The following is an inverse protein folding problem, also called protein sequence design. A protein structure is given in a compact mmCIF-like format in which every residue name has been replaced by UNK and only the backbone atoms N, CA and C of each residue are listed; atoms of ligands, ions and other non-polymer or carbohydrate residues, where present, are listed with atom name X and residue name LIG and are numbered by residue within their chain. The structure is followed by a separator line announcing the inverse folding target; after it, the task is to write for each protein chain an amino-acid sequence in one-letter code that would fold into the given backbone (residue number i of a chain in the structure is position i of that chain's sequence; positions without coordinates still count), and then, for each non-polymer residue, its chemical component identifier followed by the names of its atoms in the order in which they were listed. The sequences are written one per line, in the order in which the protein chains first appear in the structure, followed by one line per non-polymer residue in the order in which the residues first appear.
data_IF_450724883998
#
_entry.id   IF_450724883998
#
_cell.length_a   1.000
_cell.length_b   1.000
_cell.length_c   1.000
_cell.angle_alpha   90.00
_cell.angle_beta   90.00
_cell.angle_gamma   90.00
#
_symmetry.space_group_name_H-M   'P 1'
#
loop_
_entity.id
_entity.type
_entity.pdbx_description
1 polymer ?
#
# COMPACT_ATOMS: atom_id res chain seq x y z
N UNK A 1 18.84 6.63 29.67
CA UNK A 1 17.26 6.88 29.99
C UNK A 1 16.49 5.51 28.99
N UNK A 2 16.70 6.18 28.01
CA UNK A 2 16.14 5.14 26.57
C UNK A 2 16.90 3.38 27.09
N UNK A 3 18.06 3.31 27.51
CA UNK A 3 18.51 2.36 27.44
C UNK A 3 18.00 1.39 29.12
N UNK A 4 17.75 2.30 30.20
CA UNK A 4 16.80 1.76 31.25
C UNK A 4 15.29 1.38 30.99
N UNK A 5 14.68 2.26 30.47
CA UNK A 5 13.04 1.69 29.75
C UNK A 5 13.15 0.60 29.37
N UNK A 6 14.00 0.36 28.37
CA UNK A 6 14.52 -1.51 27.65
C UNK A 6 14.79 -2.56 28.54
N UNK A 7 15.20 -1.95 30.15
CA UNK A 7 15.76 -2.81 30.51
C UNK A 7 14.81 -3.56 32.06
N UNK A 8 13.96 -2.02 32.04
CA UNK A 8 13.39 -2.07 33.70
C UNK A 8 11.72 -1.28 33.28
N UNK A 9 11.27 -1.97 32.68
CA UNK A 9 9.37 -2.35 32.35
C UNK A 9 8.67 -1.43 33.90
N UNK A 10 8.90 -2.83 34.88
CA UNK A 10 8.28 -2.53 36.02
C UNK A 10 8.88 -1.72 36.92
N UNK A 11 9.87 -0.88 36.82
CA UNK A 11 10.33 0.25 37.70
C UNK A 11 8.84 0.92 38.79
N UNK A 12 8.90 1.94 39.64
CA UNK A 12 8.39 2.62 40.22
C UNK A 12 7.74 3.82 39.62
N UNK A 13 9.33 4.63 39.51
CA UNK A 13 9.02 5.92 38.87
C UNK A 13 9.41 5.71 37.63
N UNK A 14 8.35 4.45 36.58
CA UNK A 14 8.23 4.25 34.88
C UNK A 14 8.28 5.56 34.67
N UNK A 15 6.46 6.07 35.00
CA UNK A 15 6.09 7.01 34.18
C UNK A 15 6.82 8.67 34.11
N UNK A 16 7.91 8.72 34.78
CA UNK A 16 8.63 9.97 34.86
C UNK A 16 9.91 9.19 33.75
N UNK A 17 10.40 8.47 33.65
CA UNK A 17 11.39 7.81 32.33
C UNK A 17 10.94 7.84 31.24
N UNK A 18 9.88 7.41 31.38
CA UNK A 18 8.83 7.40 30.25
C UNK A 18 8.51 8.88 29.40
N UNK A 19 8.09 10.02 30.27
CA UNK A 19 7.86 11.28 30.52
C UNK A 19 8.99 11.93 29.57
N UNK A 20 10.27 11.45 30.12
CA UNK A 20 11.56 12.27 29.73
C UNK A 20 11.69 11.76 28.02
N UNK A 21 11.77 10.57 28.10
CA UNK A 21 11.70 9.57 26.58
C UNK A 21 10.84 10.47 26.05
N UNK A 22 9.92 10.42 25.86
CA UNK A 22 8.75 10.84 25.49
C UNK A 22 9.38 12.38 24.76
N UNK A 23 9.55 12.94 25.59
CA UNK A 23 10.06 14.25 25.29
C UNK A 23 11.36 14.57 24.61
N UNK A 24 12.43 13.42 24.53
CA UNK A 24 13.31 13.18 23.93
C UNK A 24 13.30 12.86 22.42
N UNK A 25 12.41 12.10 22.48
CA UNK A 25 11.87 12.05 21.14
C UNK A 25 11.36 12.67 20.00
N UNK A 26 11.35 13.93 20.60
CA UNK A 26 11.20 14.93 19.36
C UNK A 26 12.41 16.01 19.63
N UNK A 27 13.44 15.92 20.18
CA UNK A 27 15.07 16.16 20.54
C UNK A 27 15.52 16.77 19.19
N UNK A 28 16.11 17.80 18.71
CA UNK A 28 16.99 17.96 17.56
C UNK A 28 17.61 17.16 17.46
N UNK A 29 18.51 16.38 18.01
CA UNK A 29 19.67 15.80 17.90
C UNK A 29 18.97 14.01 17.45
N UNK A 30 19.02 13.95 15.79
CA UNK A 30 18.37 12.42 15.47
C UNK A 30 18.96 11.61 15.72
N UNK A 31 20.01 11.06 16.59
CA UNK A 31 20.49 10.08 16.87
C UNK A 31 20.15 10.06 18.34
N UNK A 32 19.34 10.83 19.16
CA UNK A 32 18.79 10.50 20.49
C UNK A 32 17.44 10.75 20.02
N UNK A 33 16.84 11.08 19.16
CA UNK A 33 15.54 11.04 18.64
C UNK A 33 15.28 9.59 17.97
N UNK A 34 15.94 8.98 17.41
CA UNK A 34 15.38 7.48 17.14
C UNK A 34 16.37 6.46 17.79
N UNK A 35 16.76 6.82 18.87
CA UNK A 35 17.11 5.88 19.63
C UNK A 35 16.09 5.73 20.80
N UNK A 36 15.44 6.65 21.32
CA UNK A 36 14.35 6.99 21.91
C UNK A 36 12.99 6.36 21.65
N UNK A 37 12.62 6.23 19.49
CA UNK A 37 11.51 5.87 19.11
C UNK A 37 11.64 4.39 19.06
N UNK A 38 13.00 3.81 19.21
CA UNK A 38 13.60 2.66 19.23
C UNK A 38 13.12 2.26 20.36
N UNK A 39 13.28 2.49 21.49
CA UNK A 39 13.20 2.13 22.99
C UNK A 39 11.44 1.96 23.09
N UNK A 40 11.14 3.14 22.41
CA UNK A 40 9.58 3.40 22.63
C UNK A 40 9.01 1.93 21.77
N UNK A 41 9.48 1.69 20.64
CA UNK A 41 9.13 0.66 19.80
C UNK A 41 9.14 -0.76 20.19
N UNK A 42 10.32 -1.06 20.99
CA UNK A 42 10.38 -2.39 22.13
C UNK A 42 9.37 -2.19 23.44
N UNK A 43 9.06 -1.38 24.20
CA UNK A 43 8.47 -1.34 24.83
C UNK A 43 6.81 -1.69 24.49
N UNK A 44 6.50 -1.19 23.69
CA UNK A 44 5.25 -1.26 22.58
C UNK A 44 5.22 -3.03 22.42
N UNK A 45 5.98 -3.98 22.19
CA UNK A 45 5.96 -5.23 21.44
C UNK A 45 6.30 -6.01 22.96
N UNK A 46 6.88 -6.06 24.25
CA UNK A 46 7.03 -6.25 24.89
C UNK A 46 6.11 -6.00 26.18
N UNK A 47 5.43 -4.80 26.12
CA UNK A 47 4.50 -4.61 26.84
C UNK A 47 3.24 -6.04 26.75
N UNK A 48 3.24 -6.73 27.93
CA UNK A 48 2.16 -7.46 27.70
C UNK A 48 0.58 -7.42 28.47
N UNK A 49 0.49 -6.70 29.10
CA UNK A 49 -0.48 -5.94 29.60
C UNK A 49 -1.05 -4.94 29.12
N UNK A 50 -0.39 -4.00 28.58
CA UNK A 50 -0.51 -2.80 27.57
C UNK A 50 -0.96 -1.73 28.63
N UNK A 51 -0.36 -1.66 29.93
CA UNK A 51 -0.68 -0.50 30.60
C UNK A 51 0.01 0.55 30.75
N UNK A 52 1.61 0.25 30.16
CA UNK A 52 2.57 0.97 29.90
C UNK A 52 2.78 1.49 28.43
N UNK A 53 2.01 0.79 27.40
CA UNK A 53 1.70 1.17 25.96
C UNK A 53 0.57 2.67 26.02
N UNK A 54 -0.15 1.99 26.91
CA UNK A 54 -1.27 3.41 27.07
C UNK A 54 -0.74 4.71 27.37
N UNK A 55 -0.11 4.43 28.74
CA UNK A 55 0.41 5.41 28.98
C UNK A 55 1.56 6.31 28.41
N UNK A 56 2.28 5.61 27.50
CA UNK A 56 3.12 5.84 26.59
C UNK A 56 2.38 6.69 25.38
N UNK A 57 1.71 6.43 25.37
CA UNK A 57 0.79 6.62 23.93
C UNK A 57 -0.03 8.05 24.11
N UNK A 58 -0.72 7.89 25.37
CA UNK A 58 -1.19 9.30 26.47
C UNK A 58 -0.39 10.53 26.27
N UNK A 59 0.87 10.11 27.13
CA UNK A 59 2.02 11.12 26.88
C UNK A 59 2.04 11.64 25.41
N UNK A 60 2.20 10.71 24.14
CA UNK A 60 2.95 10.97 23.24
C UNK A 60 1.63 11.93 22.70
N UNK A 61 0.30 11.67 22.62
CA UNK A 61 -0.83 12.30 21.87
C UNK A 61 -1.08 13.67 22.73
N UNK A 62 -0.48 13.85 24.31
CA UNK A 62 -0.53 15.09 24.96
C UNK A 62 0.41 15.97 24.20
N UNK A 63 1.37 15.01 24.13
CA UNK A 63 2.68 15.87 23.41
C UNK A 63 2.63 16.67 22.21
N UNK A 64 2.09 15.84 20.95
CA UNK A 64 1.21 16.64 20.03
C UNK A 64 0.18 17.31 19.90
N UNK A 65 -0.47 17.20 20.98
CA UNK A 65 -1.63 18.02 21.05
C UNK A 65 -1.34 19.49 21.50
N UNK A 66 0.02 19.40 22.58
CA UNK A 66 0.29 20.55 23.29
C UNK A 66 1.41 21.75 22.25
N UNK A 67 1.76 20.86 21.73
CA UNK A 67 2.70 22.03 20.09
C UNK A 67 2.13 22.15 18.96
N UNK A 68 0.90 22.01 18.98
CA UNK A 68 -0.01 22.24 17.96
C UNK A 68 0.42 21.61 16.63
N UNK A 69 1.35 20.24 16.79
CA UNK A 69 1.54 19.86 15.25
C UNK A 69 3.43 20.00 15.05
N UNK A 70 3.37 21.48 15.78
CA UNK A 70 4.37 22.12 15.12
C UNK A 70 5.75 21.42 15.28
N UNK A 71 6.47 21.12 14.35
CA UNK A 71 8.01 20.95 15.05
C UNK A 71 7.90 19.36 15.31
N UNK A 72 7.10 18.86 15.27
CA UNK A 72 7.01 17.59 15.51
C UNK A 72 7.54 16.20 14.64
N UNK A 73 8.21 15.45 15.03
CA UNK A 73 9.14 14.64 13.71
C UNK A 73 8.49 13.17 13.67
N UNK A 74 8.55 13.01 12.05
CA UNK A 74 7.29 11.94 11.56
C UNK A 74 7.63 10.36 12.12
N UNK A 75 8.99 10.31 12.92
CA UNK A 75 9.20 9.20 13.53
C UNK A 75 8.43 8.82 15.04
N UNK A 76 7.81 10.50 15.25
CA UNK A 76 7.77 10.27 16.66
C UNK A 76 5.98 9.69 16.58
N UNK A 77 5.27 9.61 15.77
CA UNK A 77 3.80 9.22 15.12
C UNK A 77 4.06 7.72 14.26
N UNK A 78 5.37 7.70 13.56
CA UNK A 78 5.53 6.13 13.49
C UNK A 78 5.64 5.44 13.98
N UNK A 79 6.26 5.27 15.74
CA UNK A 79 5.88 4.82 16.96
C UNK A 79 5.11 3.71 17.43
N UNK A 80 3.90 4.40 16.87
CA UNK A 80 2.44 4.15 17.24
C UNK A 80 1.86 2.78 16.21
N UNK A 81 2.66 2.34 15.17
CA UNK A 81 2.79 1.71 14.28
C UNK A 81 3.67 0.40 14.83
N UNK A 82 4.12 0.69 16.08
CA UNK A 82 4.78 -0.88 16.55
C UNK A 82 3.78 -1.28 17.64
N UNK A 83 2.66 -1.15 17.81
CA UNK A 83 1.61 -1.47 18.78
C UNK A 83 0.70 -2.75 18.52
N UNK A 84 1.08 -3.63 19.26
CA UNK A 84 0.56 -5.03 18.71
C UNK A 84 -1.03 -4.91 18.95
N UNK A 85 -1.74 -4.19 18.66
CA UNK A 85 -3.75 -3.91 18.80
C UNK A 85 -4.43 -5.05 17.98
N UNK A 86 -5.48 -5.78 18.61
CA UNK A 86 -5.89 -6.83 18.18
C UNK A 86 -7.51 -7.30 18.77
N UNK A 87 -7.66 -6.03 19.44
CA UNK A 87 -9.06 -6.23 20.49
C UNK A 87 -9.96 -4.77 19.05
N UNK A 88 -11.27 -5.63 19.21
CA UNK A 88 -12.05 -4.82 18.41
C UNK A 88 -12.64 -3.67 19.67
N UNK A 89 -12.69 -2.75 18.99
CA UNK A 89 -13.36 -1.48 20.14
C UNK A 89 -14.89 -1.70 20.20
N UNK A 90 -15.56 -2.69 19.76
CA UNK A 90 -17.37 -3.03 19.86
C UNK A 90 -17.10 -4.71 21.20
N UNK A 91 -16.30 -5.37 20.25
CA UNK A 91 -15.65 -6.42 21.93
C UNK A 91 -15.41 -5.54 23.45
N UNK A 92 -14.83 -5.18 23.41
CA UNK A 92 -14.36 -4.25 24.67
C UNK A 92 -15.15 -3.22 25.16
N UNK A 93 -16.47 -2.64 24.44
CA UNK A 93 -17.39 -2.17 25.09
C UNK A 93 -18.80 -3.36 25.41
N UNK A 94 -19.09 -4.23 24.74
CA UNK A 94 -19.27 -5.55 25.38
C UNK A 94 -18.82 -6.13 26.82
N UNK A 95 -17.26 -5.71 26.61
CA UNK A 95 -16.99 -6.78 27.46
C UNK A 95 -17.30 -6.08 29.25
N UNK A 96 -17.05 -4.27 28.70
CA UNK A 96 -16.83 -3.21 29.84
C UNK A 96 -18.79 -3.91 30.57
N UNK A 97 -19.60 -3.80 29.72
CA UNK A 97 -20.80 -3.94 29.62
C UNK A 97 -21.27 -5.20 30.73
N UNK A 98 -20.80 -6.01 30.27
CA UNK A 98 -20.87 -7.57 31.29
C UNK A 98 -20.18 -7.64 32.10
N UNK A 99 -18.79 -6.61 32.12
CA UNK A 99 -17.93 -6.59 33.75
C UNK A 99 -18.67 -5.73 35.16
N UNK A 100 -19.95 -4.66 34.21
CA UNK A 100 -20.64 -3.79 35.24
C UNK A 100 -21.52 -4.67 35.69
N UNK A 101 -22.20 -5.58 34.38
CA UNK A 101 -23.34 -6.43 35.08
C UNK A 101 -22.57 -7.76 36.39
N UNK A 102 -21.66 -8.04 36.34
CA UNK A 102 -20.66 -8.92 36.81
C UNK A 102 -20.34 -8.32 38.46
N UNK A 103 -19.59 -7.07 38.25
CA UNK A 103 -19.54 -5.97 39.44
C UNK A 103 -20.81 -6.02 40.28
N UNK A 104 -21.96 -6.00 39.58
CA UNK A 104 -23.22 -6.27 40.47
C UNK A 104 -23.93 -6.82 41.22
N UNK A 105 -23.03 -8.10 40.47
CA UNK A 105 -23.60 -9.62 41.18
C UNK A 105 -22.25 -9.87 41.92
N UNK A 106 -21.16 -9.77 41.98
CA UNK A 106 -19.93 -9.78 43.17
C UNK A 106 -20.41 -8.95 44.17
N UNK A 107 -20.82 -8.24 43.69
CA UNK A 107 -20.98 -7.05 45.12
C UNK A 107 -22.38 -8.10 46.11
N UNK A 108 -22.86 -9.22 45.80
CA UNK A 108 -23.79 -10.05 46.78
C UNK A 108 -22.98 -11.32 47.14
N UNK A 109 -22.00 -11.50 46.50
CA UNK A 109 -21.12 -12.49 46.70
C UNK A 109 -19.85 -12.05 47.29
N UNK A 110 -19.45 -11.03 48.24
CA UNK A 110 -18.47 -10.70 48.55
C UNK A 110 -17.07 -11.46 49.27
N UNK A 111 -17.49 -13.10 49.59
CA UNK A 111 -16.62 -13.73 49.87
C UNK A 111 -15.76 -14.75 49.22
N UNK A 112 -16.75 -14.88 48.12
CA UNK A 112 -16.14 -15.34 46.52
C UNK A 112 -15.39 -14.74 45.78
N UNK A 113 -15.49 -13.17 46.06
CA UNK A 113 -14.55 -12.13 45.10
C UNK A 113 -13.42 -12.29 45.81
N UNK A 114 -13.24 -12.20 47.41
CA UNK A 114 -11.89 -12.23 47.91
C UNK A 114 -11.15 -12.63 47.85
N UNK A 115 -11.44 -14.15 47.65
CA UNK A 115 -10.79 -15.51 47.30
C UNK A 115 -10.20 -15.65 45.53
N UNK A 116 -11.51 -15.21 44.57
CA UNK A 116 -10.64 -15.40 43.59
C UNK A 116 -9.75 -14.23 43.01
N UNK A 117 -10.01 -13.00 44.00
CA UNK A 117 -8.90 -11.87 43.92
C UNK A 117 -7.31 -12.24 44.15
N UNK A 118 -7.56 -12.71 45.34
CA UNK A 118 -6.03 -13.56 45.74
C UNK A 118 -5.53 -14.47 45.49
N UNK A 119 -6.15 -15.34 44.49
CA UNK A 119 -6.09 -16.43 43.35
C UNK A 119 -5.16 -16.00 41.92
N UNK A 120 -5.81 -14.73 42.19
CA UNK A 120 -5.36 -14.22 40.35
C UNK A 120 -4.41 -12.90 40.64
N UNK A 121 -3.75 -12.62 42.13
CA UNK A 121 -2.51 -12.03 42.44
C UNK A 121 -1.05 -13.00 42.02
N UNK A 122 -1.92 -14.22 42.83
CA UNK A 122 -0.96 -15.47 43.25
C UNK A 122 -0.55 -15.93 41.81
N UNK A 123 -1.47 -16.00 40.70
CA UNK A 123 -1.12 -16.77 39.44
C UNK A 123 -0.22 -16.20 38.14
N UNK A 124 -0.03 -15.15 38.33
CA UNK A 124 0.84 -13.49 37.46
C UNK A 124 0.38 -14.47 35.87
N UNK A 125 -1.27 -14.52 35.97
CA UNK A 125 -1.26 -14.61 34.40
C UNK A 125 -1.94 -13.29 33.85
N UNK A 126 -1.95 -12.76 32.51
CA UNK A 126 -2.02 -11.68 31.85
C UNK A 126 -4.00 -11.62 32.17
N UNK A 127 -4.12 -11.06 32.61
CA UNK A 127 -5.74 -10.49 32.80
C UNK A 127 -6.00 -10.03 31.25
N UNK A 128 -7.00 -11.28 30.81
CA UNK A 128 -7.33 -10.71 29.19
C UNK A 128 -8.58 -9.59 29.01
N UNK A 129 -9.18 -9.40 30.20
CA UNK A 129 -9.83 -8.27 30.39
C UNK A 129 -9.79 -7.32 30.67
N UNK A 130 -8.50 -7.40 30.96
CA UNK A 130 -7.77 -5.83 31.53
C UNK A 130 -7.38 -5.31 30.10
N UNK A 131 -6.57 -6.21 29.92
CA UNK A 131 -6.14 -6.12 28.15
C UNK A 131 -6.50 -5.78 27.60
N UNK A 132 -7.67 -5.82 27.12
CA UNK A 132 -9.00 -5.62 26.04
C UNK A 132 -9.76 -3.99 26.38
N UNK A 133 -9.42 -4.04 27.42
CA UNK A 133 -9.63 -2.60 27.92
C UNK A 133 -8.48 -1.58 27.85
N UNK A 134 -7.59 -1.84 28.15
CA UNK A 134 -6.11 -0.98 28.11
C UNK A 134 -6.38 -0.95 26.29
N UNK A 135 -6.04 -2.17 25.34
CA UNK A 135 -6.03 -2.00 23.71
C UNK A 135 -7.29 -1.25 23.46
N UNK A 136 -8.04 -1.04 23.86
CA UNK A 136 -9.13 -0.24 23.36
C UNK A 136 -9.11 1.27 23.59
N UNK A 137 -8.49 1.64 25.23
CA UNK A 137 -8.57 3.18 25.29
C UNK A 137 -7.07 3.17 24.37
N UNK A 138 -6.34 2.63 24.03
CA UNK A 138 -5.11 2.66 23.11
C UNK A 138 -5.54 3.16 21.71
N UNK A 139 -6.19 2.01 21.33
CA UNK A 139 -6.69 2.08 19.85
C UNK A 139 -7.59 3.57 19.80
N UNK A 140 -8.53 4.07 21.06
CA UNK A 140 -9.32 5.27 21.19
C UNK A 140 -8.23 6.53 20.74
N UNK A 141 -7.12 6.47 21.69
CA UNK A 141 -6.16 7.61 22.11
C UNK A 141 -5.56 7.70 20.70
N UNK A 142 -5.35 6.29 20.10
CA UNK A 142 -4.67 6.55 18.82
C UNK A 142 -5.17 7.31 17.61
N UNK A 143 -6.37 6.87 17.79
CA UNK A 143 -7.05 7.29 16.59
C UNK A 143 -8.02 8.74 16.70
N UNK A 144 -8.42 8.66 17.74
CA UNK A 144 -8.33 10.04 17.96
C UNK A 144 -6.96 11.42 17.48
N UNK A 145 -5.71 10.67 17.97
CA UNK A 145 -4.71 12.07 17.57
C UNK A 145 -4.67 11.83 16.19
N UNK A 146 -5.05 10.58 15.53
CA UNK A 146 -4.62 10.46 14.04
C UNK A 146 -5.80 11.49 13.27
N UNK A 147 -7.25 11.35 13.16
CA UNK A 147 -7.81 12.57 13.42
C UNK A 147 -7.79 13.89 13.68
N UNK A 148 -7.55 14.51 14.56
CA UNK A 148 -6.52 15.51 14.95
C UNK A 148 -5.85 15.88 14.25
N UNK A 149 -4.62 15.25 13.31
CA UNK A 149 -3.63 15.47 12.27
C UNK A 149 -4.79 15.37 11.25
N UNK A 150 -5.53 15.07 11.07
CA UNK A 150 -6.35 14.89 9.16
C UNK A 150 -6.98 16.27 9.14
N UNK A 151 -7.71 16.37 10.56
CA UNK A 151 -8.35 17.92 10.98
C UNK A 151 -7.73 19.05 10.43
N UNK A 152 -5.88 18.90 11.11
CA UNK A 152 -5.47 20.20 11.14
C UNK A 152 -4.76 20.46 9.85
N UNK A 153 -4.81 19.74 8.70
CA UNK A 153 -4.72 19.92 7.22
C UNK A 153 -5.57 21.02 6.58
N UNK A 154 -7.04 20.90 6.78
CA UNK A 154 -8.02 22.09 6.43
C UNK A 154 -7.75 23.32 7.22
N UNK A 155 -6.69 23.57 7.89
CA UNK A 155 -7.20 24.65 9.16
C UNK A 155 -5.44 25.25 9.00
N UNK A 156 -4.80 25.33 7.80
CA UNK A 156 -3.71 26.01 7.13
C UNK A 156 -2.03 25.60 8.78
N UNK A 157 -2.55 24.77 9.19
CA UNK A 157 -1.19 24.60 10.28
C UNK A 157 -0.44 23.55 9.19
N UNK A 158 0.87 23.33 9.79
CA UNK A 158 2.25 22.76 9.29
C UNK A 158 2.19 21.18 9.88
N UNK A 159 0.82 20.38 9.43
CA UNK A 159 0.61 19.15 9.83
C UNK A 159 0.90 18.08 8.05
N UNK A 160 1.26 19.03 7.49
CA UNK A 160 1.26 18.13 5.45
C UNK A 160 2.35 16.80 6.03
N UNK A 161 3.43 17.20 6.86
CA UNK A 161 4.41 15.85 6.91
C UNK A 161 3.75 15.03 7.61
N UNK A 162 3.21 14.87 8.24
CA UNK A 162 2.34 14.29 9.21
C UNK A 162 1.36 13.00 8.40
N UNK A 163 0.84 13.86 7.72
CA UNK A 163 -0.37 13.22 7.08
C UNK A 163 -0.10 11.34 6.58
N UNK A 164 0.65 11.32 5.79
CA UNK A 164 1.22 10.14 5.34
C UNK A 164 1.08 9.32 6.26
N UNK A 165 1.79 9.47 7.60
CA UNK A 165 1.75 8.22 8.59
C UNK A 165 0.86 8.32 9.51
N UNK A 166 -0.15 9.32 9.56
CA UNK A 166 -1.21 9.12 10.60
C UNK A 166 -2.43 8.66 9.33
N UNK A 167 -2.07 8.58 8.54
CA UNK A 167 -2.84 7.60 7.36
C UNK A 167 -2.69 6.11 6.97
N UNK A 168 -1.22 6.25 7.50
CA UNK A 168 -0.68 4.88 7.07
C UNK A 168 -1.24 4.17 8.34
N UNK A 169 -0.80 4.67 9.58
CA UNK A 169 -1.80 4.44 11.12
C UNK A 169 -3.22 3.83 10.94
N UNK A 170 -3.66 4.56 10.10
CA UNK A 170 -5.06 4.44 10.24
C UNK A 170 -5.69 3.28 9.60
N UNK A 171 -5.03 3.33 8.13
CA UNK A 171 -5.17 1.92 7.58
C UNK A 171 -4.84 0.80 7.91
N UNK A 172 -3.38 1.12 9.02
CA UNK A 172 -3.30 -0.58 10.00
C UNK A 172 -4.43 -0.67 10.77
N UNK A 173 -4.79 0.20 11.69
CA UNK A 173 -6.00 -0.40 13.08
C UNK A 173 -7.04 -0.20 11.97
N UNK A 174 -7.84 0.48 10.81
CA UNK A 174 -9.41 0.89 10.50
C UNK A 174 -10.05 -0.44 10.65
N UNK A 175 -9.83 -1.65 10.94
CA UNK A 175 -10.33 -2.79 11.03
C UNK A 175 -10.98 -3.02 12.42
N UNK A 176 -10.19 -2.64 13.25
CA UNK A 176 -10.38 -2.38 14.96
C UNK A 176 -10.77 -1.44 15.36
N UNK A 177 -11.63 -0.33 14.32
CA UNK A 177 -12.31 0.71 14.84
C UNK A 177 -14.57 0.28 14.83
N UNK A 178 -14.95 1.07 15.67
CA UNK A 178 -16.34 0.99 15.76
C UNK A 178 -17.02 1.79 14.16
N UNK A 179 -18.00 1.22 13.75
CA UNK A 179 -18.47 1.93 12.92
C UNK A 179 -19.02 2.99 12.80
N UNK A 180 -19.57 3.72 13.79
CA UNK A 180 -19.57 5.20 13.89
C UNK A 180 -18.64 6.05 13.89
N UNK A 181 -17.74 5.66 13.79
CA UNK A 181 -16.40 6.74 14.26
C UNK A 181 -15.83 6.61 12.25
N UNK A 182 -16.07 5.27 12.41
CA UNK A 182 -15.81 4.90 10.72
C UNK A 182 -16.56 5.58 9.61
N UNK A 183 -17.56 6.04 9.94
CA UNK A 183 -18.48 7.29 9.02
C UNK A 183 -17.73 8.04 8.97
N UNK A 184 -17.62 9.00 10.17
CA UNK A 184 -17.18 10.08 10.17
C UNK A 184 -15.91 9.90 9.49
N UNK A 185 -14.90 8.88 9.85
CA UNK A 185 -13.35 8.51 9.09
C UNK A 185 -13.40 8.75 7.12
N UNK A 186 -14.70 8.06 6.88
CA UNK A 186 -14.68 8.45 5.63
C UNK A 186 -15.12 9.51 4.90
N UNK A 187 -16.02 9.98 5.65
CA UNK A 187 -16.11 11.47 5.35
C UNK A 187 -14.97 12.22 5.45
N UNK A 188 -14.28 12.55 6.08
CA UNK A 188 -12.80 13.02 6.15
C UNK A 188 -12.01 12.91 5.33
N UNK A 189 -11.87 11.60 5.09
CA UNK A 189 -11.34 10.77 3.92
C UNK A 189 -11.79 11.39 2.30
N UNK A 190 -13.12 11.10 1.92
CA UNK A 190 -13.78 11.78 1.02
C UNK A 190 -13.61 12.75 0.86
N UNK A 191 -13.43 14.16 1.60
CA UNK A 191 -12.87 15.52 1.34
C UNK A 191 -11.46 15.38 0.94
N UNK A 192 -10.75 14.87 1.76
CA UNK A 192 -9.21 14.10 1.05
C UNK A 192 -8.75 14.29 0.08
N UNK A 193 -9.82 13.17 -0.73
CA UNK A 193 -9.66 12.52 -1.97
C UNK A 193 -9.77 13.21 -3.64
N UNK A 194 -11.22 14.03 -3.26
CA UNK A 194 -11.46 15.63 -3.63
C UNK A 194 -10.08 16.66 -3.77
N UNK A 195 -9.00 16.63 -3.17
CA UNK A 195 -7.80 17.64 -3.47
C UNK A 195 -6.72 16.82 -3.52
N UNK A 196 -7.01 15.58 -4.07
CA UNK A 196 -6.09 14.48 -4.06
C UNK A 196 -4.34 14.38 -4.30
N UNK A 197 -4.64 15.58 -5.61
CA UNK A 197 -4.12 16.23 -6.79
C UNK A 197 -3.16 17.60 -6.28
N UNK A 198 -3.36 17.79 -4.96
CA UNK A 198 -2.67 19.27 -4.53
C UNK A 198 -1.73 17.91 -3.13
N UNK A 199 -2.23 17.37 -2.65
CA UNK A 199 -1.58 16.13 -1.63
C UNK A 199 -0.27 15.89 -1.79
N UNK A 200 0.99 15.88 -1.31
CA UNK A 200 2.24 14.46 -1.46
C UNK A 200 1.31 13.28 -2.16
N UNK A 201 2.48 12.66 -2.94
CA UNK A 201 2.20 11.31 -3.36
C UNK A 201 2.07 10.26 -2.49
N UNK A 202 2.98 10.57 -1.41
CA UNK A 202 2.58 9.59 -0.05
C UNK A 202 1.33 9.68 0.49
N UNK A 203 0.86 10.78 1.11
CA UNK A 203 -0.40 11.75 1.71
C UNK A 203 -1.34 10.47 0.56
N UNK A 204 -1.47 11.14 -0.41
CA UNK A 204 -2.84 10.50 -1.36
C UNK A 204 -2.86 9.27 -1.55
N UNK A 205 -1.47 8.54 -1.42
CA UNK A 205 -1.59 6.85 -2.16
C UNK A 205 -1.98 6.44 -0.37
N UNK A 206 -1.36 6.71 0.54
CA UNK A 206 -1.84 6.46 1.81
C UNK A 206 -3.28 6.48 2.36
N UNK A 207 -4.18 8.01 1.57
CA UNK A 207 -5.62 8.44 2.09
C UNK A 207 -5.97 6.98 1.57
N UNK A 208 -6.00 6.85 0.10
CA UNK A 208 -6.42 5.65 -0.84
C UNK A 208 -6.75 4.51 -0.10
N UNK A 209 -5.40 3.72 0.26
CA UNK A 209 -4.91 2.72 0.79
C UNK A 209 -6.11 2.81 2.22
N UNK A 210 -6.02 3.77 3.15
CA UNK A 210 -7.01 4.62 4.27
C UNK A 210 -8.52 3.83 3.98
N UNK A 211 -8.74 4.77 2.87
CA UNK A 211 -10.46 4.63 2.44
C UNK A 211 -11.10 2.79 2.17
N UNK A 212 -9.96 2.31 1.31
CA UNK A 212 -9.99 0.98 0.48
C UNK A 212 -9.76 -0.22 1.94
N UNK A 213 -8.65 0.00 3.13
CA UNK A 213 -8.88 -0.61 3.88
C UNK A 213 -10.09 -0.48 5.08
N UNK A 214 -10.35 0.66 5.59
CA UNK A 214 -11.85 0.93 6.37
C UNK A 214 -13.18 0.45 5.57
N UNK A 215 -13.49 0.47 4.01
CA UNK A 215 -14.38 -0.12 3.79
C UNK A 215 -13.99 -1.34 3.38
N UNK A 216 -13.05 -1.82 3.81
CA UNK A 216 -13.13 -3.71 3.69
C UNK A 216 -13.34 -4.24 5.11
N UNK A 217 -13.06 -3.66 6.10
CA UNK A 217 -13.28 -3.60 7.61
C UNK A 217 -15.09 -3.70 8.10
N UNK A 218 -15.12 -2.83 8.89
CA UNK A 218 -16.06 -2.21 9.84
C UNK A 218 -16.82 -1.46 8.41
N UNK A 219 -16.38 -0.76 7.92
CA UNK A 219 -17.32 -0.04 6.85
C UNK A 219 -17.88 -0.67 5.26
N UNK A 220 -17.65 -2.12 5.35
CA UNK A 220 -18.97 -2.90 4.33
C UNK A 220 -20.02 -2.59 4.92
N UNK A 221 -20.54 -2.32 5.93
CA UNK A 221 -21.74 -2.47 6.12
C UNK A 221 -22.65 -0.93 5.58
N UNK A 222 -21.67 -0.16 5.87
CA UNK A 222 -22.18 1.23 5.17
C UNK A 222 -22.57 1.51 3.76
N UNK A 223 -22.49 0.52 3.18
CA UNK A 223 -23.05 0.34 1.59
C UNK A 223 -22.74 1.55 0.35
N UNK A 224 -21.64 2.36 0.95
CA UNK A 224 -21.18 3.42 0.38
C UNK A 224 -21.08 3.12 -1.07
N UNK A 225 -20.78 4.27 -2.07
CA UNK A 225 -20.59 3.68 -3.83
C UNK A 225 -19.16 4.47 -3.77
N UNK A 226 -18.37 3.52 -4.41
CA UNK A 226 -16.96 3.12 -4.85
C UNK A 226 -16.40 3.74 -5.50
N UNK A 227 -17.15 4.33 -6.77
CA UNK A 227 -16.84 5.22 -7.45
C UNK A 227 -15.64 6.20 -7.28
N UNK A 228 -16.12 7.20 -5.93
CA UNK A 228 -15.38 8.09 -5.34
C UNK A 228 -14.37 8.03 -5.06
N UNK A 229 -13.88 6.41 -4.60
CA UNK A 229 -12.65 6.16 -3.68
C UNK A 229 -11.47 5.54 -4.99
N UNK A 230 -11.74 4.66 -5.97
CA UNK A 230 -11.12 4.33 -7.65
C UNK A 230 -10.99 5.12 -8.51
N UNK A 231 -11.94 6.51 -8.66
CA UNK A 231 -11.04 7.64 -9.46
C UNK A 231 -10.04 8.67 -9.03
N UNK A 232 -9.80 9.20 -7.79
CA UNK A 232 -8.50 8.69 -7.16
C UNK A 232 -7.46 8.20 -8.15
N UNK A 233 -7.41 7.21 -7.41
CA UNK A 233 -6.82 6.10 -7.40
C UNK A 233 -6.35 5.97 -8.80
N UNK A 234 -6.96 6.15 -9.76
CA UNK A 234 -6.66 5.98 -11.11
C UNK A 234 -5.56 7.53 -11.39
N UNK A 235 -6.18 8.43 -11.53
CA UNK A 235 -5.69 9.75 -11.80
C UNK A 235 -4.00 9.35 -10.66
N UNK A 236 -3.99 9.78 -9.39
CA UNK A 236 -2.40 8.99 -8.98
C UNK A 236 -1.68 7.88 -9.68
N UNK A 237 -2.27 7.01 -10.47
CA UNK A 237 -1.25 6.30 -11.46
C UNK A 237 -0.29 6.62 -12.23
N UNK A 238 -0.91 8.00 -12.50
CA UNK A 238 0.79 8.88 -13.36
C UNK A 238 1.72 9.78 -13.21
N UNK A 239 1.34 9.98 -11.55
CA UNK A 239 2.26 10.67 -11.09
C UNK A 239 3.42 9.90 -10.18
N UNK A 240 2.94 8.25 -10.74
CA UNK A 240 4.06 7.35 -10.30
C UNK A 240 5.24 7.31 -11.28
N UNK A 241 5.07 7.95 -12.29
CA UNK A 241 6.34 8.24 -13.53
C UNK A 241 7.31 8.91 -12.93
N UNK A 242 7.07 9.97 -12.33
CA UNK A 242 7.76 11.04 -12.09
C UNK A 242 8.13 11.38 -10.76
N UNK A 243 7.93 10.65 -9.74
CA UNK A 243 8.25 10.23 -8.49
C UNK A 243 8.53 9.11 -8.22
N UNK A 244 9.20 7.84 -8.76
CA UNK A 244 8.72 6.58 -8.58
C UNK A 244 9.69 5.70 -7.57
N UNK A 245 8.86 6.17 -6.23
CA UNK A 245 9.60 5.71 -4.79
C UNK A 245 9.60 3.91 -5.25
N UNK A 246 10.73 2.70 -4.25
CA UNK A 246 10.50 1.79 -3.66
C UNK A 246 8.56 1.79 -2.73
N UNK A 247 8.72 2.90 -2.00
CA UNK A 247 7.84 3.16 -1.08
C UNK A 247 6.61 3.14 -2.17
N UNK A 248 6.48 4.07 -3.16
CA UNK A 248 5.05 4.29 -3.50
C UNK A 248 4.46 2.93 -4.26
N UNK A 249 5.26 2.52 -5.15
CA UNK A 249 5.27 1.40 -5.80
C UNK A 249 4.78 0.41 -5.33
N UNK A 250 5.23 0.06 -3.75
CA UNK A 250 4.44 -0.90 -2.74
C UNK A 250 2.89 -0.35 -2.07
N UNK A 251 3.19 1.06 -1.52
CA UNK A 251 1.52 1.28 -1.98
C UNK A 251 0.62 1.47 -2.76
N UNK A 252 0.58 1.45 -3.75
CA UNK A 252 -0.02 1.47 -5.47
C UNK A 252 -0.34 -0.24 -5.71
N UNK A 253 0.59 -1.15 -4.97
CA UNK A 253 0.26 -2.49 -5.01
C UNK A 253 -0.64 -3.03 -3.97
N UNK A 254 -0.71 -2.46 -2.99
CA UNK A 254 -1.67 -3.07 -2.34
C UNK A 254 -2.60 -2.29 -2.29
N UNK A 255 -3.22 -0.43 -2.56
CA UNK A 255 -4.51 -0.26 -3.04
C UNK A 255 -5.04 -1.20 -4.35
N UNK A 256 -4.29 -1.47 -5.46
CA UNK A 256 -4.37 -1.94 -6.77
C UNK A 256 -5.11 -3.44 -5.96
N UNK A 257 -4.41 -4.40 -5.02
CA UNK A 257 -5.50 -5.42 -4.47
C UNK A 257 -6.14 -5.47 -3.67
N UNK A 258 -6.68 -4.23 -2.88
CA UNK A 258 -7.57 -3.86 -2.39
C UNK A 258 -9.20 -3.91 -2.86
N UNK A 259 -8.61 -2.50 -4.20
CA UNK A 259 -9.42 -2.66 -5.28
C UNK A 259 -10.27 -3.50 -5.87
N UNK A 260 -8.97 -4.61 -6.56
CA UNK A 260 -9.38 -5.06 -7.58
C UNK A 260 -9.26 -6.92 -7.28
N UNK A 261 -8.67 -7.15 -6.11
CA UNK A 261 -8.88 -8.58 -5.96
C UNK A 261 -9.52 -8.77 -5.02
N UNK A 262 -9.33 -8.31 -3.67
CA UNK A 262 -10.59 -8.45 -2.85
C UNK A 262 -11.83 -8.13 -2.46
N UNK A 263 -12.23 -6.89 -3.84
CA UNK A 263 -13.54 -6.45 -3.76
C UNK A 263 -14.30 -6.57 -5.03
N UNK A 264 -16.04 -6.36 -4.98
CA UNK A 264 -16.90 -6.24 -5.86
C UNK A 264 -16.17 -6.31 -7.36
N UNK A 265 -16.62 -7.18 -8.45
CA UNK A 265 -16.51 -7.17 -10.00
C UNK A 265 -16.73 -5.70 -10.54
N UNK A 266 -15.67 -4.57 -10.86
CA UNK A 266 -15.74 -3.30 -11.50
C UNK A 266 -16.49 -3.62 -13.02
N UNK A 267 -17.38 -2.94 -13.54
CA UNK A 267 -17.62 -2.95 -15.44
C UNK A 267 -15.94 -3.32 -16.22
N UNK A 268 -16.15 -4.15 -17.00
CA UNK A 268 -14.86 -4.20 -18.16
C UNK A 268 -14.35 -3.32 -18.30
N UNK A 269 -14.91 -1.70 -18.99
CA UNK A 269 -14.39 -0.88 -19.28
C UNK A 269 -13.91 0.25 -18.30
N UNK A 270 -14.49 -0.14 -17.14
CA UNK A 270 -13.20 0.51 -16.36
C UNK A 270 -12.07 -0.20 -15.34
N UNK A 271 -11.91 -1.23 -15.72
CA UNK A 271 -10.94 -2.16 -15.56
C UNK A 271 -9.95 -2.26 -16.47
N UNK A 272 -10.73 -2.34 -18.10
CA UNK A 272 -9.47 -1.93 -19.34
C UNK A 272 -8.59 -0.32 -19.12
N UNK A 273 -9.72 0.80 -18.17
CA UNK A 273 -9.04 1.58 -18.29
C UNK A 273 -7.74 1.44 -17.96
N UNK A 274 -8.26 1.22 -16.22
CA UNK A 274 -6.99 0.65 -15.21
C UNK A 274 -5.71 -0.23 -16.01
N UNK A 275 -5.78 -1.55 -16.22
CA UNK A 275 -4.56 -1.93 -17.63
C UNK A 275 -4.03 -1.20 -18.40
N UNK A 276 -4.76 -0.15 -19.31
CA UNK A 276 -4.04 0.61 -19.92
C UNK A 276 -3.34 1.52 -19.62
N UNK A 277 -3.79 2.58 -18.48
CA UNK A 277 -3.38 3.18 -17.65
C UNK A 277 -2.22 2.61 -17.20
N UNK A 278 -2.26 1.05 -16.42
CA UNK A 278 -0.68 0.45 -15.73
C UNK A 278 0.48 0.32 -17.03
N UNK A 279 -0.22 -0.55 -18.26
CA UNK A 279 0.73 -0.25 -19.06
C UNK A 279 1.24 0.39 -19.45
N UNK A 280 0.52 1.76 -19.14
CA UNK A 280 1.51 3.00 -19.98
C UNK A 280 2.62 3.52 -18.70
N UNK A 281 1.97 3.58 -17.66
CA UNK A 281 2.92 3.66 -16.68
C UNK A 281 4.38 3.03 -16.60
N UNK A 282 4.22 1.39 -16.74
CA UNK A 282 5.05 0.41 -16.56
C UNK A 282 6.38 0.57 -17.80
N UNK A 283 5.41 1.43 -18.99
CA UNK A 283 6.75 1.76 -20.08
C UNK A 283 7.63 2.94 -19.98
N UNK A 284 7.12 3.82 -18.49
CA UNK A 284 8.28 4.98 -18.42
C UNK A 284 8.53 4.95 -16.52
N UNK A 285 8.14 4.06 -15.75
CA UNK A 285 8.48 2.99 -14.62
C UNK A 285 9.52 2.15 -14.71
N UNK A 286 10.63 2.80 -13.51
CA UNK A 286 11.61 1.28 -13.37
C UNK A 286 11.56 0.20 -13.51
N UNK A 287 12.27 -0.83 -13.45
CA UNK A 287 12.32 -2.33 -13.58
C UNK A 287 11.30 -3.00 -12.58
N UNK A 288 11.55 -2.67 -11.42
CA UNK A 288 10.61 -3.28 -10.57
C UNK A 288 9.37 -3.10 -10.51
N UNK A 289 9.05 -1.41 -10.95
CA UNK A 289 7.63 -1.12 -10.54
C UNK A 289 7.24 -1.43 -12.19
N UNK A 290 7.69 -1.35 -13.27
CA UNK A 290 7.58 -2.15 -14.30
C UNK A 290 6.61 -3.29 -14.64
N UNK A 291 7.23 -4.40 -14.30
CA UNK A 291 7.21 -5.90 -14.26
C UNK A 291 5.83 -6.15 -12.88
N UNK A 292 6.34 -5.57 -11.63
CA UNK A 292 4.59 -5.45 -11.22
C UNK A 292 3.60 -5.01 -11.59
N UNK A 293 3.44 -3.68 -12.52
CA UNK A 293 2.51 -3.01 -12.53
C UNK A 293 2.08 -4.21 -13.78
N UNK A 294 2.64 -4.67 -15.31
CA UNK A 294 2.55 -5.54 -16.21
C UNK A 294 2.41 -7.35 -15.28
N UNK A 295 2.66 -7.57 -14.21
CA UNK A 295 2.27 -8.98 -13.60
C UNK A 295 0.65 -8.36 -12.85
N UNK A 296 0.45 -7.30 -12.26
CA UNK A 296 -1.04 -6.84 -12.35
C UNK A 296 -2.05 -6.94 -13.35
N UNK A 297 -1.36 -6.31 -14.49
CA UNK A 297 -2.09 -6.23 -15.31
C UNK A 297 -3.10 -7.51 -16.30
N UNK A 298 -1.60 -8.55 -16.02
CA UNK A 298 -1.96 -9.87 -16.25
C UNK A 298 -3.13 -10.64 -15.35
N UNK A 299 -3.14 -10.29 -14.02
CA UNK A 299 -4.04 -10.81 -13.16
C UNK A 299 -5.53 -10.11 -13.39
N UNK A 300 -5.45 -9.16 -13.89
CA UNK A 300 -6.96 -8.17 -13.99
C UNK A 300 -7.30 -8.97 -16.00
N UNK A 301 -6.66 -9.09 -16.51
CA UNK A 301 -6.82 -9.94 -17.71
C UNK A 301 -7.38 -11.50 -17.53
N UNK A 302 -7.03 -11.94 -16.69
CA UNK A 302 -7.15 -13.47 -16.42
C UNK A 302 -8.60 -13.57 -15.45
N UNK A 303 -8.77 -12.35 -14.76
CA UNK A 303 -10.33 -12.04 -14.02
C UNK A 303 -11.26 -11.56 -14.65
N UNK A 304 -11.33 -10.53 -15.34
CA UNK A 304 -12.36 -9.85 -16.49
C UNK A 304 -11.66 -9.99 -17.92
N UNK A 305 -12.05 -11.52 -18.31
CA UNK A 305 -12.32 -11.92 -19.60
C UNK A 305 -12.76 -10.54 -20.95
N UNK A 306 -13.84 -9.77 -20.55
CA UNK A 306 -13.90 -8.42 -21.70
C UNK A 306 -13.07 -8.00 -22.46
N UNK A 307 -11.85 -7.97 -20.59
CA UNK A 307 -10.23 -6.82 -21.35
C UNK A 307 -10.09 -7.37 -22.11
N UNK A 308 -9.88 -8.70 -22.84
CA UNK A 308 -9.00 -9.17 -23.97
C UNK A 308 -9.14 -8.62 -25.17
N UNK A 309 -10.09 -7.40 -25.45
CA UNK A 309 -10.57 -6.78 -26.16
C UNK A 309 -9.00 -5.78 -26.57
N UNK A 310 -8.37 -5.31 -25.86
CA UNK A 310 -7.38 -4.90 -25.34
C UNK A 310 -6.40 -4.77 -26.41
N UNK A 311 -6.30 -6.75 -26.52
CA UNK A 311 -5.03 -7.29 -27.17
C UNK A 311 -5.51 -7.64 -28.42
N UNK A 312 -6.60 -7.37 -29.14
CA UNK A 312 -6.85 -8.04 -30.21
C UNK A 312 -6.91 -7.01 -31.25
N UNK A 313 -6.86 -6.76 -32.44
CA UNK A 313 -6.25 -6.23 -33.79
C UNK A 313 -7.21 -4.88 -33.72
N UNK A 314 -6.65 -3.56 -34.29
CA UNK A 314 -6.74 -2.41 -34.23
C UNK A 314 -8.26 -2.03 -35.46
N UNK A 315 -8.24 -2.95 -36.72
CA UNK A 315 -8.90 -2.79 -36.99
C UNK A 315 -10.59 -2.64 -36.78
N UNK A 316 -11.02 -3.15 -36.01
CA UNK A 316 -12.22 -3.53 -35.04
C UNK A 316 -12.66 -1.63 -34.34
N UNK A 317 -11.25 -1.48 -34.06
CA UNK A 317 -10.99 -0.26 -33.06
C UNK A 317 -11.53 1.65 -33.88
N UNK A 318 -11.63 1.42 -35.08
CA UNK A 318 -11.59 2.67 -35.70
C UNK A 318 -12.84 3.24 -36.24
N UNK A 319 -14.21 2.29 -35.58
CA UNK A 319 -15.51 2.77 -35.24
C UNK A 319 -16.21 2.82 -33.81
N UNK A 320 -15.04 2.51 -32.91
CA UNK A 320 -15.03 3.01 -31.28
C UNK A 320 -14.70 4.78 -30.59
N UNK A 321 -14.75 5.31 -31.64
CA UNK A 321 -13.95 6.47 -30.78
C UNK A 321 -13.05 6.62 -30.89
N UNK A 322 -12.74 7.72 -29.76
CA UNK A 322 -11.13 7.96 -29.65
C UNK A 322 -10.77 8.04 -28.44
N UNK A 323 -9.58 7.48 -27.70
CA UNK A 323 -9.00 7.39 -26.24
C UNK A 323 -8.43 8.47 -25.87
N UNK A 324 -8.79 8.63 -24.66
CA UNK A 324 -8.57 9.72 -23.89
C UNK A 324 -7.72 9.51 -22.08
N UNK A 325 -6.03 9.30 -22.98
CA UNK A 325 -5.45 8.90 -21.58
C UNK A 325 -5.30 9.73 -20.47
N UNK A 326 -5.65 11.35 -20.33
CA UNK A 326 -5.73 12.69 -19.59
C UNK A 326 -7.16 12.18 -18.88
N UNK A 327 -7.74 11.65 -19.16
CA UNK A 327 -9.02 11.85 -18.37
C UNK A 327 -8.67 11.48 -17.00
N UNK A 328 -8.99 11.99 -16.29
CA UNK A 328 -8.83 11.94 -14.59
C UNK A 328 -10.21 10.71 -14.06
N UNK A 329 -11.10 10.16 -14.72
CA UNK A 329 -11.98 9.08 -14.32
C UNK A 329 -12.17 8.13 -15.03
N UNK A 330 -11.69 7.33 -14.83
CA UNK A 330 -11.71 5.43 -15.81
C UNK A 330 -13.07 5.20 -16.81
N UNK A 331 -14.07 6.09 -16.41
CA UNK A 331 -15.38 5.14 -17.04
C UNK A 331 -15.24 6.28 -18.39
N UNK A 332 -14.58 7.67 -18.66
CA UNK A 332 -14.69 8.13 -19.66
C UNK A 332 -13.50 7.95 -20.20
N UNK A 333 -12.41 7.46 -20.00
CA UNK A 333 -11.43 7.66 -20.80
C UNK A 333 -11.19 6.66 -22.27
N UNK A 334 -12.53 6.12 -22.45
CA UNK A 334 -12.85 5.14 -23.90
C UNK A 334 -11.86 4.38 -23.70
N UNK A 335 -11.16 3.01 -23.31
CA UNK A 335 -9.94 2.51 -23.02
C UNK A 335 -9.83 1.39 -24.72
N UNK A 336 -11.36 0.66 -24.80
CA UNK A 336 -11.26 -0.35 -25.90
C UNK A 336 -10.75 0.52 -27.29
N UNK A 337 -11.06 2.07 -27.83
CA UNK A 337 -10.76 2.50 -28.52
C UNK A 337 -9.08 2.88 -28.91
N UNK A 338 -8.43 1.69 -27.87
CA UNK A 338 -7.00 1.73 -27.77
C UNK A 338 -6.96 0.44 -27.55
N UNK A 339 -5.28 -0.21 -28.41
CA UNK A 339 -4.63 -1.62 -28.31
C UNK A 339 -3.76 -1.34 -27.44
N UNK A 340 -3.68 -2.40 -26.91
CA UNK A 340 -1.85 -2.46 -25.90
C UNK A 340 -0.69 -2.59 -25.99
N UNK A 341 -1.14 -1.48 -26.91
CA UNK A 341 0.63 -1.28 -27.98
C UNK A 341 1.83 -1.51 -27.22
N UNK A 342 1.88 -0.76 -25.43
CA UNK A 342 2.59 -1.04 -24.70
C UNK A 342 3.11 -2.08 -24.02
N UNK A 343 2.82 -3.00 -24.13
CA UNK A 343 3.05 -4.64 -24.50
C UNK A 343 4.22 -5.22 -25.51
N UNK A 344 3.69 -4.63 -26.84
CA UNK A 344 5.01 -4.58 -27.65
C UNK A 344 6.07 -3.89 -28.01
N UNK A 345 6.03 -2.68 -26.96
CA UNK A 345 7.11 -2.12 -26.89
C UNK A 345 8.06 -2.65 -25.45
N UNK A 346 7.54 -3.11 -24.64
CA UNK A 346 8.29 -3.34 -23.60
C UNK A 346 8.36 -4.85 -23.38
N UNK A 347 8.17 -6.05 -24.62
CA UNK A 347 8.99 -6.92 -24.96
C UNK A 347 9.97 -7.06 -25.10
N UNK A 348 10.56 -5.89 -25.66
CA UNK A 348 12.57 -5.17 -25.69
C UNK A 348 12.68 -4.81 -24.91
N UNK A 349 12.43 -4.88 -23.78
CA UNK A 349 12.92 -4.22 -22.64
C UNK A 349 14.06 -4.82 -22.57
N UNK A 350 14.97 -4.48 -21.59
CA UNK A 350 16.61 -4.38 -21.54
C UNK A 350 16.43 -5.62 -20.48
N UNK A 351 15.39 -5.72 -19.07
CA UNK A 351 15.53 -6.47 -18.16
C UNK A 351 14.52 -7.61 -18.67
N UNK A 352 14.92 -8.51 -18.61
CA UNK A 352 14.24 -9.93 -19.04
C UNK A 352 13.06 -10.36 -17.91
N UNK A 353 12.66 -9.98 -17.36
CA UNK A 353 11.25 -10.27 -16.38
C UNK A 353 10.41 -9.40 -17.15
N UNK A 354 10.78 -7.77 -17.23
CA UNK A 354 9.70 -7.26 -17.93
C UNK A 354 9.35 -7.97 -19.07
N UNK A 355 10.50 -8.32 -19.96
CA UNK A 355 10.23 -8.62 -21.25
C UNK A 355 9.24 -10.05 -21.18
N UNK A 356 9.48 -11.20 -20.32
CA UNK A 356 8.88 -12.04 -20.37
C UNK A 356 7.63 -11.78 -19.71
N UNK A 357 7.43 -10.47 -18.64
CA UNK A 357 6.12 -10.56 -18.59
C UNK A 357 4.64 -9.85 -19.18
N UNK A 358 5.76 -9.13 -20.49
CA UNK A 358 5.10 -8.52 -21.13
C UNK A 358 4.54 -9.38 -22.31
N UNK A 359 5.45 -9.93 -22.70
CA UNK A 359 5.22 -11.43 -23.46
C UNK A 359 3.99 -12.57 -23.15
N UNK A 360 4.06 -12.59 -21.67
CA UNK A 360 3.26 -13.54 -21.06
C UNK A 360 1.66 -12.93 -21.31
N UNK A 361 1.62 -11.48 -20.92
CA UNK A 361 0.54 -10.88 -21.28
C UNK A 361 -0.04 -10.57 -22.42
N UNK A 362 1.05 -10.66 -23.22
CA UNK A 362 0.08 -10.49 -25.18
C UNK A 362 -0.57 -11.34 -25.18
N UNK A 363 0.12 -12.82 -24.69
CA UNK A 363 -0.29 -14.57 -24.76
C UNK A 363 -1.39 -14.99 -24.18
N UNK A 364 -1.79 -14.43 -23.01
CA UNK A 364 -2.73 -14.90 -22.22
C UNK A 364 -2.31 -15.49 -21.52
N UNK A 365 -0.83 -15.83 -21.25
CA UNK A 365 -0.68 -16.72 -20.62
C UNK A 365 -0.79 -17.01 -18.86
N UNK A 366 -0.94 -17.92 -18.20
CA UNK A 366 -1.05 -18.34 -16.41
C UNK A 366 -0.75 -17.76 -15.83
N UNK A 367 -0.88 -17.09 -14.47
CA UNK A 367 0.40 -16.49 -14.29
C UNK A 367 0.50 -18.07 -13.20
N UNK A 368 2.00 -18.28 -12.67
CA UNK A 368 2.22 -19.19 -11.81
C UNK A 368 1.87 -18.68 -10.42
N UNK A 369 1.13 -18.57 -9.81
CA UNK A 369 1.20 -17.79 -8.65
C UNK A 369 1.80 -19.37 -7.25
N UNK A 370 2.06 -18.97 -5.95
CA UNK A 370 2.06 -17.55 -5.65
C UNK A 370 3.64 -16.62 -6.39
N UNK A 371 4.46 -17.29 -7.42
CA UNK A 371 5.95 -17.17 -7.63
C UNK A 371 5.70 -15.84 -8.62
N UNK A 372 4.81 -15.43 -9.81
CA UNK A 372 4.36 -14.30 -10.47
C UNK A 372 3.31 -13.17 -9.75
N UNK A 373 2.85 -13.43 -8.81
CA UNK A 373 2.61 -12.21 -7.99
C UNK A 373 3.04 -10.95 -8.29
N UNK A 374 2.47 -10.15 -7.76
CA UNK A 374 2.71 -8.71 -8.42
C UNK A 374 4.01 -8.07 -7.23
N UNK A 375 3.66 -8.65 -5.99
CA UNK A 375 4.71 -8.21 -4.87
C UNK A 375 5.48 -9.09 -4.98
N UNK A 376 5.86 -10.50 -5.73
CA UNK A 376 6.35 -11.15 -5.13
C UNK A 376 7.74 -11.07 -6.71
N UNK A 377 6.85 -10.51 -7.55
CA UNK A 377 7.94 -9.64 -9.02
C UNK A 377 8.36 -8.26 -8.34
N UNK A 378 7.79 -7.54 -7.64
CA UNK A 378 8.36 -6.50 -7.22
C UNK A 378 9.84 -6.75 -5.74
N UNK A 379 9.12 -7.58 -5.26
CA UNK A 379 10.69 -7.99 -4.50
C UNK A 379 11.93 -8.70 -4.82
N UNK A 380 11.17 -9.95 -5.81
CA UNK A 380 12.68 -9.97 -6.33
C UNK A 380 13.15 -9.18 -7.83
N UNK A 381 12.40 -8.37 -8.26
CA UNK A 381 12.90 -7.16 -8.85
C UNK A 381 13.75 -6.56 -8.17
N UNK A 382 13.31 -5.90 -6.67
CA UNK A 382 13.50 -4.93 -5.76
C UNK A 382 15.45 -5.31 -5.64
N UNK A 383 15.44 -6.99 -5.06
CA UNK A 383 16.23 -7.37 -4.84
C UNK A 383 17.96 -7.90 -5.80
N UNK A 384 16.69 -7.61 -7.17
CA UNK A 384 17.96 -8.07 -8.14
C UNK A 384 18.47 -6.85 -8.72
N UNK A 385 17.79 -5.16 -8.66
CA UNK A 385 18.16 -4.04 -8.34
C UNK A 385 19.16 -3.45 -7.65
N UNK A 386 18.76 -3.86 -6.69
CA UNK A 386 19.88 -3.49 -5.40
C UNK A 386 21.06 -4.17 -5.48
N UNK A 387 21.63 -5.71 -5.97
CA UNK A 387 22.55 -6.26 -6.80
C UNK A 387 22.73 -6.32 -7.76
N UNK A 388 22.35 -5.41 -8.23
CA UNK A 388 22.99 -5.01 -9.98
C UNK A 388 23.26 -6.53 -11.03
N UNK A 389 21.96 -7.03 -10.41
CA UNK A 389 21.68 -8.48 -11.13
C UNK A 389 20.90 -8.20 -12.50
N UNK A 390 21.37 -8.89 -13.09
CA UNK A 390 20.57 -9.49 -14.79
C UNK A 390 20.20 -10.24 -14.67
N UNK A 391 19.32 -11.21 -14.50
CA UNK A 391 19.27 -12.65 -14.94
C UNK A 391 19.27 -12.71 -16.58
N UNK A 392 20.66 -12.79 -17.10
CA UNK A 392 20.88 -13.02 -18.85
C UNK A 392 20.44 -14.33 -19.31
N UNK A 393 19.33 -15.08 -19.64
CA UNK A 393 19.01 -16.47 -20.18
C UNK A 393 20.21 -16.57 -21.82
N UNK A 394 21.65 -16.44 -21.61
CA UNK A 394 22.15 -17.27 -22.53
C UNK A 394 21.49 -17.84 -23.52
N UNK A 395 20.89 -16.87 -24.19
CA UNK A 395 21.09 -17.80 -25.90
C UNK A 395 22.43 -17.67 -26.44
N UNK A 396 22.74 -18.84 -26.70
CA UNK A 396 23.50 -19.90 -27.80
C UNK A 396 23.01 -20.02 -28.52
N UNK A 397 22.99 -18.07 -29.94
CA UNK A 397 22.69 -18.48 -31.09
C UNK A 397 23.64 -19.62 -31.64
N UNK A 398 23.63 -20.10 -32.80
CA UNK A 398 24.52 -21.19 -33.33
C UNK A 398 25.03 -20.28 -34.07
N UNK A 399 26.12 -20.06 -34.24
CA UNK A 399 27.30 -18.91 -35.11
C UNK A 399 26.51 -19.00 -36.82
N UNK A 400 26.08 -18.42 -37.53
CA UNK A 400 25.47 -18.38 -38.60
C UNK A 400 26.29 -19.56 -39.55
N UNK A 401 27.74 -19.82 -38.92
CA UNK A 401 28.81 -20.28 -40.10
C UNK A 401 29.07 -21.58 -39.28
N UNK A 402 28.28 -21.81 -38.10
CA UNK A 402 28.21 -22.88 -37.88
C UNK A 402 27.40 -24.45 -38.16
N UNK A 403 26.84 -23.87 -38.67
CA UNK A 403 25.75 -24.76 -39.95
C UNK A 403 26.11 -25.00 -41.12
N UNK A 404 27.17 -25.28 -41.05
CA UNK A 404 28.25 -25.86 -42.41
C UNK A 404 28.31 -27.32 -41.87
N UNK A 405 27.76 -28.20 -42.47
CA UNK A 405 27.82 -29.62 -42.52
C UNK A 405 26.68 -30.49 -41.92
N UNK A 406 25.34 -30.36 -42.37
CA UNK A 406 24.38 -31.28 -42.83
C UNK A 406 23.21 -31.38 -43.58
N UNK A 407 23.54 -31.42 -44.89
CA UNK A 407 22.56 -32.22 -45.23
C UNK A 407 21.27 -30.98 -46.33
N UNK A 408 22.09 -31.49 -47.25
CA UNK A 408 20.70 -30.77 -48.59
C UNK A 408 19.50 -31.72 -48.31
N UNK A 409 18.74 -30.67 -47.78
CA UNK A 409 17.25 -31.63 -47.64
C UNK A 409 15.81 -29.84 -48.27
N UNK A 410 15.85 -30.16 -49.90
CA UNK A 410 14.47 -29.26 -50.35
C UNK A 410 13.72 -28.34 -48.71
N UNK A 411 13.85 -27.42 -48.76
CA UNK A 411 12.89 -26.51 -48.08
C UNK A 411 12.57 -25.15 -48.71
N UNK A 412 11.79 -25.20 -49.25
CA UNK A 412 10.76 -23.64 -49.76
C UNK A 412 11.86 -22.50 -49.22
N UNK A 413 12.14 -21.58 -50.08
CA UNK A 413 12.86 -20.64 -49.94
C UNK A 413 11.73 -19.97 -48.88
N UNK A 414 11.79 -19.75 -47.81
CA UNK A 414 10.99 -18.63 -47.29
C UNK A 414 11.69 -17.29 -47.68
N UNK A 415 11.65 -16.47 -48.83
CA UNK A 415 11.98 -15.25 -49.06
C UNK A 415 11.88 -14.11 -48.18
N UNK A 416 13.06 -14.23 -47.42
CA UNK A 416 13.61 -12.94 -46.94
C UNK A 416 13.86 -11.91 -47.59
N UNK A 417 13.07 -10.90 -47.59
CA UNK A 417 13.25 -9.90 -48.61
C UNK A 417 13.75 -8.91 -47.14
N UNK A 418 15.03 -9.23 -47.11
CA UNK A 418 16.03 -7.65 -46.80
C UNK A 418 15.66 -6.49 -47.52
N UNK A 419 15.69 -5.84 -46.84
CA UNK A 419 15.66 -4.20 -48.06
C UNK A 419 16.91 -4.38 -48.22
N UNK A 420 17.17 -4.59 -49.65
CA UNK A 420 18.51 -4.17 -50.16
C UNK A 420 18.23 -2.46 -50.40
N UNK A 421 19.34 -1.83 -50.10
CA UNK A 421 19.27 -0.51 -50.41
C UNK A 421 19.01 -0.92 -52.22
N UNK A 422 18.22 0.27 -52.93
CA UNK A 422 18.10 0.45 -53.99
C UNK A 422 19.30 0.81 -54.17
N UNK A 423 20.12 0.16 -55.35
CA UNK A 423 20.84 0.65 -56.05
C UNK A 423 20.29 1.88 -56.83
N UNK A 424 19.83 2.95 -56.30
CA UNK A 424 19.87 3.86 -56.92
C UNK A 424 20.99 4.48 -58.07
N UNK A 425 21.00 3.84 -59.13
CA UNK A 425 21.60 4.38 -60.06
C UNK A 425 21.77 6.13 -59.75
N UNK A 426 22.83 6.75 -59.68
CA UNK A 426 23.24 8.20 -59.82
C UNK A 426 22.25 9.09 -60.27
N UNK A 427 22.41 10.18 -59.62
CA UNK A 427 21.36 11.12 -59.99
C UNK A 427 20.24 11.27 -58.11
N UNK A 428 20.66 11.67 -57.47
CA UNK A 428 19.81 13.18 -56.49
C UNK A 428 20.60 13.67 -55.17
N UNK A 429 22.10 13.75 -55.58
CA UNK A 429 22.82 15.01 -54.88
C UNK A 429 23.70 16.00 -56.07
N UNK A 430 22.83 16.46 -56.54
CA UNK A 430 23.59 17.73 -57.17
C UNK A 430 23.61 18.97 -55.96
N UNK A 431 24.62 19.05 -55.87
CA UNK A 431 25.50 20.11 -54.94
C UNK A 431 24.17 21.39 -55.19
N UNK A 432 24.07 21.97 -53.82
CA UNK A 432 23.36 23.08 -53.44
C UNK A 432 23.77 23.03 -51.55
#
# INVERSE_FOLDING_TARGET
MATLLKSAMNFNFRSDILSVVVQCMNSSCEEVSKSCCSAVCEVFRKDRQGDISLDAVKMISNMVKNRDFKGVKVGVIQSFSSLPLRVHQDEAEAAKLHEKANKKKRKRDREKAQIEDELKDASGTVDLTLLAKMQAETLHAITLTYFRILKSHGAGKNALHLLPVALEGLAKFSHLINIDTVEDLLEHLKGLLATVDELPLDASLNCILTSFSTLQGPGRELKIDQKEYVAPLYSQLSRICSSSTIQHTNLVLRCLNLAFLKRREFSNTRVAAFIKKLLTVAVHAPPYCSASMIAFARLLFHRYQGTHQLLENELDVVSSGKYSPFTEDPDYSNPFAAAAWELSALKFHIQPVVSKHAANASLLKNLQLPAESPDNVYKTMLNNTNNVYIPFKLSKKNHPLRASKQKSAKRQRQEYRFITPRETKSWHLKDF
#
